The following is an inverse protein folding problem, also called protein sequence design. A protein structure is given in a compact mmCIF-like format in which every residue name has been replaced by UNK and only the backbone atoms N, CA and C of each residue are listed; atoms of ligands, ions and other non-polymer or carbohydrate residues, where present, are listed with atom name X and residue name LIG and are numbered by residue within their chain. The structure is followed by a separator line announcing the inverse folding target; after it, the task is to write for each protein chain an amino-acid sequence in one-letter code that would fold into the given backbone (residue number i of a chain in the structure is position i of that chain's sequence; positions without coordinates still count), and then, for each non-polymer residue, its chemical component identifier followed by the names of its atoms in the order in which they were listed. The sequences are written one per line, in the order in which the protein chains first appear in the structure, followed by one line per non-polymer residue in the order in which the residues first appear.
data_IF_611540718179
#
_entry.id   IF_611540718179
#
_cell.length_a   1.000
_cell.length_b   1.000
_cell.length_c   1.000
_cell.angle_alpha   90.00
_cell.angle_beta   90.00
_cell.angle_gamma   90.00
#
_symmetry.space_group_name_H-M   'P 1'
#
loop_
_entity.id
_entity.type
_entity.pdbx_description
1 polymer ?
#
# COMPACT_ATOMS: atom_id res chain seq x y z
N UNK A 1 -6.20 -14.47 8.43
CA UNK A 1 -5.72 -13.48 8.06
C UNK A 1 -4.99 -12.93 9.30
N UNK A 2 -3.50 -12.49 9.08
CA UNK A 2 -2.92 -11.86 10.15
C UNK A 2 -2.79 -10.34 10.03
N UNK A 3 -3.08 -10.00 11.01
CA UNK A 3 -2.81 -8.10 11.15
C UNK A 3 -1.44 -7.80 11.59
N UNK A 4 -0.32 -6.94 10.54
CA UNK A 4 1.12 -6.45 11.49
C UNK A 4 0.23 -5.02 11.68
N UNK A 5 0.24 -4.83 12.65
CA UNK A 5 -0.50 -3.42 13.39
C UNK A 5 1.20 -2.65 13.66
N UNK A 6 1.14 -1.90 12.70
CA UNK A 6 2.39 -0.87 12.60
C UNK A 6 2.00 0.58 13.01
N UNK A 7 2.50 1.65 13.40
CA UNK A 7 2.20 2.60 14.05
C UNK A 7 2.88 4.23 13.09
N UNK A 8 4.28 3.62 12.82
CA UNK A 8 5.01 5.01 11.74
C UNK A 8 5.10 4.25 10.70
N UNK A 9 5.77 5.26 9.51
CA UNK A 9 5.82 5.13 8.13
C UNK A 9 6.98 4.25 7.88
N UNK A 10 8.12 4.69 8.62
CA UNK A 10 9.50 3.82 8.46
C UNK A 10 9.54 2.16 8.35
N UNK A 11 8.42 2.02 9.27
CA UNK A 11 8.76 0.19 9.83
C UNK A 11 7.39 0.05 9.06
N UNK A 12 6.56 0.75 8.35
CA UNK A 12 5.41 0.17 7.71
C UNK A 12 6.48 0.38 6.35
N UNK A 13 7.39 1.22 5.60
CA UNK A 13 8.21 1.18 4.56
C UNK A 13 9.05 -0.61 4.56
N UNK A 14 10.03 -0.81 5.68
CA UNK A 14 10.13 -1.90 5.93
C UNK A 14 9.87 -3.20 6.22
N UNK A 15 8.19 -3.18 6.25
CA UNK A 15 7.55 -4.51 6.14
C UNK A 15 6.88 -4.53 5.15
N UNK A 16 7.00 -3.82 4.13
CA UNK A 16 6.21 -4.29 2.53
C UNK A 16 7.35 -4.79 1.66
N UNK A 17 8.92 -4.35 2.27
CA UNK A 17 9.81 -5.00 1.43
C UNK A 17 9.38 -6.83 1.62
N UNK A 18 8.72 -6.85 2.80
CA UNK A 18 8.61 -8.48 2.70
C UNK A 18 7.57 -9.18 2.14
N UNK A 19 6.66 -8.74 1.05
CA UNK A 19 6.39 -9.01 0.07
C UNK A 19 5.66 -8.21 -0.76
N UNK A 20 4.69 -8.80 -1.66
CA UNK A 20 4.02 -7.94 -2.48
C UNK A 20 2.27 -7.52 -2.35
N UNK A 21 2.25 -5.98 -2.58
CA UNK A 21 1.14 -5.26 -2.23
C UNK A 21 0.35 -5.29 -3.24
N UNK A 22 -0.77 -5.25 -3.14
CA UNK A 22 -2.09 -4.69 -4.31
C UNK A 22 -1.84 -3.81 -4.96
N UNK A 23 -1.22 -2.71 -4.71
CA UNK A 23 -0.70 -1.60 -5.89
C UNK A 23 0.10 -2.18 -6.23
N UNK A 24 0.98 -3.06 -6.15
CA UNK A 24 2.15 -3.34 -6.96
C UNK A 24 1.84 -4.45 -8.04
N UNK A 25 0.31 -4.98 -7.82
CA UNK A 25 0.27 -6.41 -8.71
C UNK A 25 0.25 -6.11 -10.64
N UNK A 26 0.02 -4.32 -10.96
CA UNK A 26 0.34 -4.61 -12.42
C UNK A 26 1.92 -4.50 -12.55
N UNK A 27 2.28 -3.80 -11.57
CA UNK A 27 4.27 -4.03 -11.84
C UNK A 27 4.83 -5.22 -12.15
N UNK A 28 4.16 -5.86 -11.72
CA UNK A 28 4.43 -7.74 -11.16
C UNK A 28 3.97 -8.25 -12.21
N UNK A 29 3.05 -8.16 -13.06
CA UNK A 29 2.56 -8.45 -14.39
C UNK A 29 2.88 -7.80 -15.73
N UNK A 30 4.18 -6.98 -15.47
CA UNK A 30 4.55 -6.15 -16.76
C UNK A 30 3.82 -4.92 -16.84
N UNK A 31 2.76 -4.34 -16.56
CA UNK A 31 1.79 -3.42 -17.35
C UNK A 31 1.67 -2.29 -16.57
N UNK A 32 2.57 -1.87 -15.49
CA UNK A 32 2.90 -0.53 -14.99
C UNK A 32 4.06 0.30 -15.80
N UNK A 33 3.28 1.59 -16.90
CA UNK A 33 4.45 2.01 -17.56
C UNK A 33 5.32 2.32 -16.86
N UNK A 34 5.06 3.19 -15.72
CA UNK A 34 5.98 3.85 -14.24
C UNK A 34 7.07 3.55 -13.95
N UNK A 35 7.28 1.72 -13.92
CA UNK A 35 7.86 1.00 -12.93
C UNK A 35 7.92 -0.90 -13.39
N UNK A 36 9.22 -1.49 -14.07
CA UNK A 36 9.14 -2.02 -14.45
C UNK A 36 9.19 -3.17 -13.54
N UNK A 37 9.27 -4.88 -13.70
CA UNK A 37 9.22 -5.89 -12.52
C UNK A 37 10.58 -5.96 -12.18
N UNK A 38 11.44 -5.97 -13.00
CA UNK A 38 13.09 -5.75 -12.94
C UNK A 38 13.18 -4.60 -11.63
N UNK A 39 12.40 -3.70 -12.02
CA UNK A 39 12.77 -2.33 -10.90
C UNK A 39 11.97 -2.60 -9.57
N UNK A 40 11.16 -3.34 -9.44
CA UNK A 40 10.05 -3.57 -8.65
C UNK A 40 11.14 -4.38 -7.90
N UNK A 41 11.43 -5.25 -8.55
CA UNK A 41 12.51 -6.86 -7.54
C UNK A 41 13.63 -5.78 -7.17
N UNK A 42 14.28 -4.84 -7.86
CA UNK A 42 15.78 -4.34 -7.30
C UNK A 42 15.00 -3.68 -5.64
N UNK A 43 13.76 -2.88 -5.95
CA UNK A 43 13.47 -1.86 -4.68
C UNK A 43 13.27 -3.44 -3.62
N UNK A 44 13.00 -4.42 -4.01
CA UNK A 44 12.43 -5.41 -2.72
C UNK A 44 13.63 -6.05 -2.05
N UNK A 45 14.57 -6.24 -3.18
CA UNK A 45 15.53 -6.31 -2.47
C UNK A 45 16.95 -5.94 -1.86
N UNK A 46 16.41 -4.10 -2.01
CA UNK A 46 17.56 -3.87 -1.24
C UNK A 46 18.54 -3.20 -2.11
N UNK A 47 18.33 -3.53 -3.54
CA UNK A 47 19.39 -3.28 -4.60
C UNK A 47 19.42 -1.59 -4.70
N UNK A 48 18.26 -0.94 -4.85
CA UNK A 48 18.35 0.36 -5.08
C UNK A 48 16.97 0.34 -3.89
N UNK A 49 17.17 2.20 -3.66
CA UNK A 49 15.75 2.84 -2.83
C UNK A 49 15.25 2.99 -3.74
N UNK A 50 13.49 2.67 -3.46
CA UNK A 50 12.36 3.48 -4.42
C UNK A 50 12.53 5.40 -3.76
N UNK A 51 12.21 6.49 -5.17
CA UNK A 51 12.29 7.44 -5.24
C UNK A 51 11.33 8.04 -3.97
N UNK A 52 11.09 9.43 -3.20
CA UNK A 52 9.78 9.65 -2.59
C UNK A 52 9.38 10.15 -2.92
N UNK A 53 7.99 10.32 -3.18
CA UNK A 53 7.16 10.47 -4.51
C UNK A 53 5.85 11.09 -3.67
N UNK A 54 5.77 11.30 -1.96
CA UNK A 54 5.27 11.88 -1.13
C UNK A 54 5.01 13.49 -1.60
N UNK A 55 6.04 14.42 -1.89
CA UNK A 55 5.43 15.83 -2.64
C UNK A 55 4.94 15.70 -4.34
N UNK A 56 4.64 14.59 -5.12
CA UNK A 56 3.88 15.27 -6.10
C UNK A 56 2.49 15.17 -5.55
N UNK A 57 1.96 16.14 -6.16
CA UNK A 57 0.46 16.45 -6.10
C UNK A 57 -0.14 15.50 -6.53
N UNK A 58 -0.58 14.61 -7.33
CA UNK A 58 -1.36 13.40 -7.88
C UNK A 58 -1.29 12.83 -6.36
N UNK A 59 -0.13 12.20 -5.12
CA UNK A 59 0.09 11.61 -4.21
C UNK A 59 -0.59 12.07 -3.19
N UNK A 60 -0.29 13.37 -3.22
CA UNK A 60 -1.39 14.62 -1.74
C UNK A 60 -2.98 14.49 -2.12
N UNK A 61 -3.05 14.53 -3.46
CA UNK A 61 -4.66 14.56 -4.01
C UNK A 61 -5.47 13.39 -3.71
N UNK A 62 -4.63 12.32 -3.91
CA UNK A 62 -4.88 10.72 -3.70
C UNK A 62 -5.32 10.40 -1.97
N UNK A 63 -4.41 11.09 -1.39
CA UNK A 63 -4.53 11.07 0.04
C UNK A 63 -5.55 11.37 1.05
N UNK A 64 -6.01 12.62 0.44
CA UNK A 64 -7.23 13.36 0.65
C UNK A 64 -8.29 13.33 0.23
N UNK A 65 -8.57 12.48 -1.21
CA UNK A 65 -9.78 11.78 -1.55
C UNK A 65 -9.97 10.62 -0.82
N UNK A 66 -8.90 9.42 -0.75
CA UNK A 66 -8.96 8.87 0.13
C UNK A 66 -9.90 8.94 0.93
N UNK A 67 -9.64 10.01 2.17
CA UNK A 67 -10.17 10.44 3.63
C UNK A 67 -12.09 10.86 2.85
N UNK A 68 -11.81 11.64 2.16
CA UNK A 68 -13.22 11.87 1.71
C UNK A 68 -14.62 10.98 1.05
N UNK A 69 -13.83 10.15 0.44
CA UNK A 69 -14.30 8.92 -0.04
C UNK A 69 -14.73 7.74 1.04
N UNK A 70 -13.78 7.64 2.14
CA UNK A 70 -14.65 6.76 3.53
C UNK A 70 -15.10 7.43 3.91
N UNK A 71 -15.80 9.01 4.07
CA UNK A 71 -16.65 9.38 4.81
C UNK A 71 -18.06 10.00 3.49
N UNK A 72 -17.93 9.30 2.66
CA UNK A 72 -19.01 9.50 1.71
C UNK A 72 -19.69 7.48 2.21
N UNK A 73 -18.73 6.84 2.26
CA UNK A 73 -18.94 5.05 2.49
C UNK A 73 -19.90 5.41 3.86
N UNK A 74 -19.21 6.12 4.97
CA UNK A 74 -20.38 6.18 5.94
C UNK A 74 -21.66 6.62 5.82
N UNK A 75 -21.86 7.42 5.22
CA UNK A 75 -23.01 8.02 4.59
C UNK A 75 -23.91 7.23 4.37
N UNK A 76 -23.69 6.46 3.23
CA UNK A 76 -24.30 5.14 2.81
C UNK A 76 -24.59 3.95 3.44
N UNK A 77 -23.53 3.59 4.26
CA UNK A 77 -23.70 2.47 5.07
C UNK A 77 -23.73 2.75 6.13
N UNK A 78 -24.27 3.25 6.98
CA UNK A 78 -24.23 3.78 8.30
C UNK A 78 -24.33 2.85 9.49
N UNK A 79 -24.64 1.18 9.22
CA UNK A 79 -24.60 0.35 10.11
C UNK A 79 -23.25 -0.60 10.00
N UNK A 80 -22.50 -0.25 8.57
CA UNK A 80 -21.28 -1.07 8.48
C UNK A 80 -20.22 -0.56 9.47
N UNK A 81 -19.62 -0.86 10.35
CA UNK A 81 -18.34 -0.74 11.02
C UNK A 81 -17.17 -0.47 9.94
N UNK A 82 -16.78 0.84 10.01
CA UNK A 82 -15.46 1.05 9.41
C UNK A 82 -13.70 1.89 10.15
N UNK A 83 -13.27 0.60 9.69
CA UNK A 83 -11.77 1.02 10.49
C UNK A 83 -10.54 1.64 9.44
N UNK A 84 -9.83 2.53 9.81
CA UNK A 84 -9.12 2.62 9.14
C UNK A 84 -7.69 2.89 9.83
N UNK A 85 -6.61 2.24 9.66
CA UNK A 85 -5.15 2.14 10.28
C UNK A 85 -4.31 2.15 8.73
N UNK A 86 -3.48 3.87 8.62
CA UNK A 86 -2.73 3.72 7.83
C UNK A 86 -1.49 2.95 7.34
N UNK A 87 -0.72 2.43 8.39
CA UNK A 87 0.26 1.95 8.72
C UNK A 87 0.07 0.20 8.54
N UNK A 88 -1.33 -0.16 9.25
CA UNK A 88 -1.44 -1.79 9.07
C UNK A 88 -1.14 -2.66 7.87
N UNK A 89 -0.85 -3.40 8.08
CA UNK A 89 -0.50 -4.55 6.96
C UNK A 89 -1.50 -5.95 7.39
N UNK A 90 -2.38 -6.28 5.77
CA UNK A 90 -3.38 -7.16 5.95
C UNK A 90 -2.67 -8.39 5.49
N UNK A 91 -2.51 -9.54 6.12
CA UNK A 91 -1.46 -10.90 5.44
C UNK A 91 -2.38 -12.10 5.19
N UNK A 92 -2.24 -12.68 3.93
CA UNK A 92 -3.00 -13.97 3.71
C UNK A 92 -2.24 -14.82 4.09
N UNK A 93 -2.82 -15.68 5.01
CA UNK A 93 -2.47 -16.62 6.20
C UNK A 93 -1.88 -18.06 4.84
N UNK A 94 -2.65 -18.11 4.35
CA UNK A 94 -2.25 -19.11 2.73
C UNK A 94 -0.86 -18.45 1.78
N UNK A 95 -0.84 -17.20 1.79
CA UNK A 95 0.25 -16.68 1.22
C UNK A 95 0.74 -15.62 1.48
N UNK A 96 1.71 -15.71 2.58
CA UNK A 96 2.31 -14.69 3.14
C UNK A 96 3.12 -13.33 3.05
N UNK A 97 3.32 -13.79 1.83
CA UNK A 97 4.25 -12.80 0.78
C UNK A 97 2.98 -11.98 0.51
N UNK A 98 1.82 -12.02 -0.03
CA UNK A 98 0.80 -11.02 -0.49
C UNK A 98 0.15 -10.27 0.72
N UNK A 99 0.41 -8.78 0.30
CA UNK A 99 -0.83 -7.72 1.57
C UNK A 99 -1.30 -6.61 0.45
#
# INVERSE_FOLDING_TARGET
MSIVKIEDHETWLKERMNGIGGSESGTVLGINPWCSNVQLWRYKMGIEIPPDISDKPAVKFGKVAEEHIRELFRLDYPNMELDYHAYWVYRNDAYPWQF
#
